data_IF_146958040683
#
_entry.id   IF_146958040683
#
_cell.length_a   1.000
_cell.length_b   1.000
_cell.length_c   1.000
_cell.angle_alpha   90.00
_cell.angle_beta   90.00
_cell.angle_gamma   90.00
#
_symmetry.space_group_name_H-M   'P 1'
#
loop_
_entity.id
_entity.type
_entity.pdbx_description
1 polymer ?
#
# COMPACT_ATOMS: atom_id res chain seq x y z
N UNK A 1 -40.13 -0.99 3.29
CA UNK A 1 -40.72 -1.00 1.95
C UNK A 1 -39.65 0.00 1.00
N UNK A 2 -38.62 -0.59 0.09
CA UNK A 2 -37.92 0.20 -0.86
C UNK A 2 -38.87 0.93 -1.96
N UNK A 3 -38.59 2.29 -2.13
CA UNK A 3 -40.05 2.95 -3.05
C UNK A 3 -39.71 2.51 -4.53
N UNK A 4 -40.42 2.48 -5.30
CA UNK A 4 -40.42 2.04 -6.62
C UNK A 4 -39.22 2.82 -7.38
N UNK A 5 -38.98 4.07 -6.91
CA UNK A 5 -37.68 4.80 -7.43
C UNK A 5 -36.49 4.01 -7.23
N UNK A 6 -36.09 3.91 -6.28
CA UNK A 6 -35.18 2.78 -6.13
C UNK A 6 -35.22 1.51 -6.65
N UNK A 7 -35.96 0.74 -6.95
CA UNK A 7 -35.81 -0.32 -7.34
C UNK A 7 -35.28 -0.04 -9.27
N UNK A 8 -36.47 1.35 -9.30
CA UNK A 8 -35.93 1.60 -10.82
C UNK A 8 -34.38 2.28 -10.82
N UNK A 9 -34.09 2.75 -9.98
CA UNK A 9 -32.47 2.98 -9.81
C UNK A 9 -31.34 1.52 -9.78
N UNK A 10 -31.95 0.85 -8.72
CA UNK A 10 -31.02 -0.40 -8.84
C UNK A 10 -31.12 -1.28 -10.08
N UNK A 11 -32.21 -1.25 -10.98
CA UNK A 11 -32.79 -1.91 -12.05
C UNK A 11 -31.86 -0.90 -13.43
N UNK A 12 -31.57 0.27 -13.16
CA UNK A 12 -30.88 0.54 -14.21
C UNK A 12 -29.03 0.93 -13.80
N UNK A 13 -28.70 0.51 -12.79
CA UNK A 13 -27.37 0.18 -11.90
C UNK A 13 -27.17 -0.83 -12.56
N UNK A 14 -27.48 -2.27 -12.73
CA UNK A 14 -27.67 -3.49 -12.76
C UNK A 14 -27.86 -3.39 -14.22
N UNK A 15 -28.54 -3.34 -15.16
CA UNK A 15 -28.35 -3.20 -16.94
C UNK A 15 -27.20 -2.10 -17.14
N UNK A 16 -26.59 -1.40 -16.69
CA UNK A 16 -25.03 -0.60 -17.31
C UNK A 16 -24.17 -0.87 -16.23
N UNK A 17 -24.36 -2.06 -15.35
CA UNK A 17 -22.72 -3.38 -15.19
C UNK A 17 -23.10 -4.02 -16.42
N UNK A 18 -22.28 -3.51 -17.18
CA UNK A 18 -21.84 -4.75 -18.45
C UNK A 18 -21.61 -5.86 -17.91
N UNK A 19 -21.29 -7.37 -18.73
CA UNK A 19 -21.31 -8.40 -18.53
C UNK A 19 -20.32 -8.93 -17.45
N UNK A 20 -20.03 -8.73 -16.29
CA UNK A 20 -19.53 -9.28 -15.62
C UNK A 20 -18.56 -10.12 -16.01
N UNK A 21 -17.57 -10.15 -16.17
CA UNK A 21 -16.12 -11.13 -16.52
C UNK A 21 -16.07 -11.86 -15.23
N UNK A 22 -16.23 -13.20 -16.14
CA UNK A 22 -16.19 -14.43 -14.89
C UNK A 22 -14.86 -14.03 -13.87
N UNK A 23 -14.36 -14.22 -12.46
CA UNK A 23 -13.26 -14.26 -11.94
C UNK A 23 -12.11 -15.62 -12.33
N UNK A 24 -12.93 -16.49 -13.01
CA UNK A 24 -11.79 -17.41 -13.27
C UNK A 24 -11.27 -17.05 -14.49
N UNK A 25 -12.47 -16.50 -15.93
CA UNK A 25 -11.81 -16.01 -16.84
C UNK A 25 -10.79 -15.24 -16.65
N UNK A 26 -10.92 -13.89 -15.97
CA UNK A 26 -9.51 -13.03 -15.54
C UNK A 26 -8.01 -13.09 -14.65
N UNK A 27 -8.58 -14.69 -14.18
CA UNK A 27 -7.52 -15.86 -13.19
C UNK A 27 -6.93 -16.29 -14.36
N UNK A 28 -7.83 -16.31 -15.99
CA UNK A 28 -6.80 -17.82 -16.38
C UNK A 28 -6.03 -16.92 -17.63
N UNK A 29 -6.36 -15.45 -17.75
CA UNK A 29 -5.73 -14.80 -18.41
C UNK A 29 -4.52 -14.60 -18.16
N UNK A 30 -4.76 -13.78 -16.86
CA UNK A 30 -3.41 -13.55 -15.73
C UNK A 30 -2.36 -15.15 -15.97
N UNK A 31 -2.83 -16.24 -15.62
CA UNK A 31 -2.36 -17.61 -15.44
C UNK A 31 -1.28 -17.55 -17.09
N UNK A 32 -2.29 -17.17 -17.89
CA UNK A 32 -1.36 -17.54 -19.68
C UNK A 32 -0.10 -16.20 -19.98
N UNK A 33 -0.94 -15.50 -19.14
CA UNK A 33 0.18 -13.88 -19.10
C UNK A 33 1.63 -14.50 -18.31
N UNK A 34 1.41 -15.28 -17.04
CA UNK A 34 2.93 -15.68 -16.98
C UNK A 34 3.33 -16.49 -17.02
N UNK A 35 2.89 -17.80 -17.33
CA UNK A 35 3.13 -18.29 -18.43
C UNK A 35 3.99 -17.98 -19.41
N UNK A 36 3.45 -17.31 -20.49
CA UNK A 36 4.51 -16.31 -21.55
C UNK A 36 5.73 -15.08 -21.21
N UNK A 37 5.33 -14.59 -19.92
CA UNK A 37 6.62 -14.13 -18.97
C UNK A 37 7.61 -15.34 -18.67
N UNK A 38 7.07 -16.30 -18.05
CA UNK A 38 8.01 -17.38 -17.56
C UNK A 38 8.82 -17.66 -18.63
N UNK A 39 8.54 -18.11 -19.80
CA UNK A 39 9.21 -18.55 -21.25
C UNK A 39 10.09 -17.86 -21.81
N UNK A 40 9.29 -16.20 -21.56
CA UNK A 40 10.23 -15.42 -22.71
C UNK A 40 11.38 -14.84 -21.26
N UNK A 41 11.06 -14.82 -19.73
CA UNK A 41 12.00 -14.94 -18.87
C UNK A 41 13.54 -15.49 -19.12
N UNK A 42 13.06 -17.23 -19.01
CA UNK A 42 13.76 -18.60 -19.60
C UNK A 42 14.65 -17.97 -20.54
N UNK A 43 14.27 -17.81 -21.57
CA UNK A 43 15.59 -17.24 -22.61
C UNK A 43 16.45 -16.51 -22.72
N UNK A 44 16.08 -15.77 -21.12
CA UNK A 44 17.64 -14.41 -21.47
C UNK A 44 18.39 -14.60 -20.17
N UNK A 45 17.65 -15.97 -19.01
CA UNK A 45 18.12 -15.91 -17.57
C UNK A 45 18.88 -17.59 -17.25
N UNK A 46 20.04 -17.15 -16.75
CA UNK A 46 20.97 -18.59 -16.77
C UNK A 46 20.41 -19.73 -15.48
N UNK A 47 19.26 -18.58 -14.35
CA UNK A 47 19.43 -19.69 -13.30
C UNK A 47 17.29 -20.15 -13.94
N UNK A 48 17.63 -21.14 -14.89
CA UNK A 48 16.01 -21.76 -15.54
C UNK A 48 15.29 -21.98 -14.21
N UNK A 49 16.04 -22.87 -13.72
CA UNK A 49 15.04 -23.82 -12.36
C UNK A 49 14.58 -23.08 -11.75
N UNK A 50 15.01 -21.73 -10.70
CA UNK A 50 14.62 -20.68 -10.40
C UNK A 50 13.53 -20.02 -10.54
N UNK A 51 13.39 -19.46 -11.43
CA UNK A 51 12.46 -18.68 -12.05
C UNK A 51 11.49 -19.44 -12.63
N UNK A 52 11.12 -20.96 -13.31
CA UNK A 52 10.10 -21.49 -13.12
C UNK A 52 9.27 -21.79 -11.82
N UNK A 53 10.48 -22.42 -10.88
CA UNK A 53 10.50 -22.35 -9.37
C UNK A 53 9.28 -21.59 -9.04
N UNK A 54 9.91 -20.24 -9.08
CA UNK A 54 9.02 -18.93 -8.48
C UNK A 54 7.90 -18.70 -9.27
N UNK A 55 7.46 -18.92 -10.68
CA UNK A 55 6.19 -18.66 -11.28
C UNK A 55 5.35 -19.84 -10.79
N UNK A 56 5.78 -21.09 -10.80
CA UNK A 56 4.66 -22.39 -10.76
C UNK A 56 4.09 -21.95 -9.14
N UNK A 57 5.56 -21.73 -8.37
CA UNK A 57 4.78 -21.03 -6.65
C UNK A 57 3.51 -19.94 -6.99
N UNK A 58 3.62 -19.36 -7.73
CA UNK A 58 2.78 -17.96 -7.72
C UNK A 58 1.37 -18.35 -8.11
N UNK A 59 1.81 -19.10 -9.75
CA UNK A 59 0.42 -19.72 -10.11
C UNK A 59 -0.09 -20.97 -9.04
N UNK A 60 0.33 -21.49 -8.04
CA UNK A 60 -0.14 -22.24 -7.23
C UNK A 60 -0.83 -21.70 -6.26
N UNK A 61 -0.26 -20.64 -5.86
CA UNK A 61 -0.90 -19.45 -4.91
C UNK A 61 -1.87 -19.00 -5.37
N UNK A 62 -1.84 -18.52 -6.31
CA UNK A 62 -3.35 -17.75 -6.51
C UNK A 62 -4.36 -18.72 -7.04
N UNK A 63 -4.28 -19.63 -7.86
CA UNK A 63 -5.06 -20.55 -7.51
C UNK A 63 -6.38 -21.45 -6.21
N UNK A 64 -4.66 -21.93 -5.24
CA UNK A 64 -5.14 -22.11 -4.06
C UNK A 64 -5.61 -20.87 -3.36
N UNK A 65 -5.64 -19.48 -3.54
CA UNK A 65 -6.37 -18.69 -2.98
C UNK A 65 -7.93 -18.27 -3.27
N UNK A 66 -7.88 -18.76 -4.78
CA UNK A 66 -9.10 -18.75 -5.45
C UNK A 66 -10.15 -19.85 -4.84
N UNK A 67 -9.80 -21.03 -4.98
CA UNK A 67 -10.39 -22.06 -4.25
C UNK A 67 -11.06 -21.47 -3.14
N UNK A 68 -10.02 -21.33 -2.11
CA UNK A 68 -10.28 -21.08 -0.68
C UNK A 68 -11.30 -19.84 -0.63
N UNK A 69 -11.14 -19.00 -1.43
CA UNK A 69 -12.21 -17.81 -1.47
C UNK A 69 -13.33 -18.17 -1.82
N UNK A 70 -13.80 -19.23 -3.55
CA UNK A 70 -14.62 -19.55 -3.16
C UNK A 70 -15.09 -20.69 -2.53
N UNK A 71 -14.52 -21.51 -1.54
CA UNK A 71 -15.24 -22.35 -0.63
C UNK A 71 -15.56 -21.45 0.85
N UNK A 72 -14.93 -20.29 0.54
CA UNK A 72 -15.72 -19.49 1.62
C UNK A 72 -16.77 -18.27 1.69
N UNK A 73 -17.62 -18.76 -0.06
CA UNK A 73 -18.36 -18.32 -0.27
C UNK A 73 -18.38 -16.89 -0.76
N UNK A 74 -16.91 -16.14 -1.21
CA UNK A 74 -16.33 -14.75 -1.85
C UNK A 74 -17.15 -14.96 -3.56
N UNK A 75 -17.40 -13.98 -3.56
CA UNK A 75 -18.12 -13.66 -5.46
C UNK A 75 -17.35 -12.95 -5.91
N UNK A 76 -16.26 -12.02 -5.25
CA UNK A 76 -15.57 -11.43 -5.77
C UNK A 76 -14.15 -11.98 -5.71
N UNK A 77 -13.25 -11.49 -6.90
CA UNK A 77 -11.74 -11.79 -6.94
C UNK A 77 -10.58 -10.79 -7.90
N UNK A 78 -11.54 -9.52 -8.00
CA UNK A 78 -11.10 -8.81 -9.01
C UNK A 78 -10.02 -8.07 -8.57
N UNK A 79 -10.00 -7.63 -7.02
CA UNK A 79 -8.51 -6.84 -5.73
C UNK A 79 -7.49 -7.99 -5.98
N UNK A 80 -7.79 -9.74 -5.54
CA UNK A 80 -7.13 -10.12 -5.51
C UNK A 80 -6.13 -10.85 -7.05
N UNK A 81 -6.91 -10.60 -7.76
CA UNK A 81 -6.45 -10.97 -9.87
C UNK A 81 -5.62 -9.36 -9.78
N UNK A 82 -5.68 -8.38 -9.42
CA UNK A 82 -4.63 -7.16 -9.60
C UNK A 82 -3.63 -7.19 -9.04
N UNK A 83 -3.36 -7.75 -7.46
CA UNK A 83 -3.07 -7.88 -6.81
C UNK A 83 -1.43 -8.89 -7.44
N UNK A 84 -2.24 -10.02 -7.65
CA UNK A 84 -1.37 -10.99 -8.51
C UNK A 84 -0.53 -10.20 -9.86
N UNK A 85 -1.13 -9.83 -10.63
CA UNK A 85 -1.27 -9.25 -11.62
C UNK A 85 0.31 -8.18 -11.39
N UNK A 86 0.13 -7.41 -10.57
CA UNK A 86 1.53 -6.72 -9.99
C UNK A 86 2.51 -6.94 -9.38
N UNK A 87 2.20 -8.24 -8.51
CA UNK A 87 3.34 -9.28 -8.08
C UNK A 87 4.26 -9.83 -9.41
N UNK A 88 3.11 -10.12 -10.17
CA UNK A 88 3.94 -10.68 -11.24
C UNK A 88 4.50 -10.16 -12.07
N UNK A 89 4.18 -8.96 -12.07
CA UNK A 89 5.04 -7.60 -12.76
C UNK A 89 6.94 -7.75 -11.77
N UNK A 90 6.27 -7.40 -11.19
CA UNK A 90 7.37 -7.62 -9.53
C UNK A 90 8.53 -8.71 -9.48
N UNK A 91 7.32 -9.80 -9.79
CA UNK A 91 8.86 -11.42 -9.86
C UNK A 91 9.28 -10.56 -11.27
N UNK A 92 9.14 -10.78 -12.40
CA UNK A 92 9.55 -10.19 -13.90
C UNK A 92 10.59 -9.31 -13.53
N UNK A 93 10.50 -8.47 -12.93
CA UNK A 93 11.55 -7.35 -12.70
C UNK A 93 12.78 -7.50 -12.17
N UNK A 94 12.47 -8.64 -11.02
CA UNK A 94 13.43 -9.18 -10.23
C UNK A 94 13.93 -10.36 -10.45
N UNK A 95 13.57 -11.42 -11.77
CA UNK A 95 13.79 -12.29 -12.15
C UNK A 95 15.05 -11.68 -13.15
N UNK A 96 15.09 -10.56 -13.93
CA UNK A 96 15.80 -9.91 -14.62
C UNK A 96 16.94 -9.18 -14.05
N UNK A 97 16.71 -8.93 -13.01
CA UNK A 97 17.35 -8.02 -12.91
C UNK A 97 18.65 -8.27 -11.43
N UNK A 98 17.83 -9.53 -10.99
CA UNK A 98 18.24 -9.98 -9.31
C UNK A 98 18.05 -11.07 -9.12
N UNK A 99 18.13 -12.41 -9.98
CA UNK A 99 17.92 -13.70 -9.92
C UNK A 99 17.76 -13.98 -8.67
N UNK A 100 19.02 -13.74 -7.78
CA UNK A 100 19.47 -14.53 -6.20
C UNK A 100 18.46 -13.86 -5.01
N UNK A 101 17.62 -12.20 -5.65
CA UNK A 101 16.85 -12.06 -4.58
C UNK A 101 15.43 -12.94 -4.66
N UNK A 102 15.14 -13.58 -5.72
CA UNK A 102 13.92 -14.36 -6.16
C UNK A 102 13.52 -15.19 -4.73
N UNK A 103 13.95 -15.78 -4.10
CA UNK A 103 13.82 -16.55 -2.72
C UNK A 103 13.20 -15.88 -1.43
N UNK A 104 13.69 -14.58 -1.35
CA UNK A 104 13.58 -13.05 -0.74
C UNK A 104 12.04 -12.83 -1.18
N UNK A 105 11.97 -12.44 -2.37
CA UNK A 105 11.01 -11.64 -2.80
C UNK A 105 9.66 -12.83 -2.78
N UNK A 106 9.59 -14.54 -3.25
CA UNK A 106 8.82 -15.22 -2.81
C UNK A 106 8.28 -15.40 -1.74
N UNK A 107 9.60 -15.05 -0.39
CA UNK A 107 9.15 -15.39 0.85
C UNK A 107 8.08 -14.35 1.16
N UNK A 108 8.50 -13.19 0.82
CA UNK A 108 7.49 -11.63 0.95
C UNK A 108 6.17 -12.16 0.55
N UNK A 109 5.93 -12.56 -0.74
CA UNK A 109 4.71 -12.38 -1.56
C UNK A 109 4.19 -13.72 -0.59
N UNK A 110 4.28 -14.99 -0.03
CA UNK A 110 4.04 -15.78 1.11
C UNK A 110 3.01 -15.30 2.42
N UNK A 111 4.73 -14.39 2.80
CA UNK A 111 4.22 -13.80 4.32
C UNK A 111 2.67 -12.88 4.05
N UNK A 112 2.98 -11.66 2.76
CA UNK A 112 1.79 -10.84 1.96
C UNK A 112 0.13 -11.86 2.33
N UNK A 113 0.48 -13.17 1.64
CA UNK A 113 -0.96 -13.72 1.47
C UNK A 113 -1.27 -14.05 2.48
N UNK A 114 -0.30 -14.56 3.94
CA UNK A 114 -0.95 -15.16 5.21
C UNK A 114 -1.10 -13.85 5.86
N UNK A 115 -0.72 -12.69 5.76
CA UNK A 115 -0.99 -11.56 6.05
C UNK A 115 -2.35 -11.12 5.74
N UNK A 116 -2.76 -11.25 4.39
CA UNK A 116 -4.36 -10.39 4.07
C UNK A 116 -4.88 -11.36 4.42
N UNK A 117 -4.68 -13.29 4.29
CA UNK A 117 -5.84 -14.11 5.07
C UNK A 117 -6.13 -14.05 6.52
N UNK A 118 -4.78 -13.84 7.66
CA UNK A 118 -5.43 -12.88 9.18
C UNK A 118 -5.68 -11.92 9.15
N UNK A 119 -5.56 -11.17 8.16
CA UNK A 119 -6.50 -9.89 8.32
C UNK A 119 -7.84 -9.87 7.89
N UNK A 120 -8.23 -10.75 6.87
CA UNK A 120 -9.51 -10.99 6.60
C UNK A 120 -10.79 -11.66 7.41
N UNK A 121 -9.59 -12.65 8.11
CA UNK A 121 -10.38 -13.27 9.14
C UNK A 121 -10.91 -12.57 10.32
N UNK A 122 -9.57 -11.70 10.62
CA UNK A 122 -9.91 -10.59 11.74
C UNK A 122 -10.97 -9.90 11.48
N UNK A 123 -11.05 -9.09 10.17
CA UNK A 123 -12.08 -7.98 9.93
C UNK A 123 -13.33 -8.36 9.59
N UNK A 124 -13.77 -10.08 9.47
CA UNK A 124 -15.02 -10.72 9.49
C UNK A 124 -15.83 -10.18 10.74
N UNK A 125 -15.05 -10.03 11.96
CA UNK A 125 -15.67 -10.00 13.15
C UNK A 125 -15.53 -8.27 12.95
N UNK A 126 -17.03 -7.22 12.96
CA UNK A 126 -16.39 -5.74 13.41
C UNK A 126 -16.70 -5.58 14.82
N UNK A 127 -17.48 -6.23 15.88
CA UNK A 127 -17.17 -5.98 16.93
C UNK A 127 -15.29 -6.36 17.76
N UNK A 128 -14.49 -7.32 17.04
CA UNK A 128 -13.22 -7.43 17.25
C UNK A 128 -12.40 -6.37 16.49
N UNK A 129 -12.92 -5.83 15.77
CA UNK A 129 -12.17 -4.41 15.08
C UNK A 129 -11.86 -3.50 16.41
N UNK A 130 -13.82 -3.32 16.20
CA UNK A 130 -13.80 -1.73 17.04
C UNK A 130 -13.45 -1.67 18.33
N UNK A 131 -12.93 -3.37 18.77
CA UNK A 131 -12.04 -3.00 20.21
C UNK A 131 -10.86 -3.20 20.05
N UNK A 132 -9.94 -3.16 19.08
CA UNK A 132 -8.71 -3.38 18.86
C UNK A 132 -7.86 -2.08 18.39
N UNK A 133 -8.98 -0.92 17.99
CA UNK A 133 -8.78 0.28 17.62
C UNK A 133 -7.64 0.72 18.23
N UNK A 134 -7.62 1.03 19.20
CA UNK A 134 -6.79 1.70 20.43
C UNK A 134 -5.46 1.41 20.60
N UNK A 135 -5.37 -0.50 19.90
CA UNK A 135 -4.19 -1.47 20.13
C UNK A 135 -3.73 -0.92 18.53
N UNK A 136 -4.08 -0.96 17.41
CA UNK A 136 -3.82 -0.69 16.75
C UNK A 136 -3.24 0.58 16.37
N UNK A 137 -3.71 1.95 16.75
CA UNK A 137 -3.24 3.45 16.46
C UNK A 137 -1.87 3.10 17.57
N UNK A 138 -1.76 2.59 18.84
CA UNK A 138 -0.68 2.42 19.30
C UNK A 138 0.07 1.04 19.24
N UNK A 139 -0.06 0.41 17.89
CA UNK A 139 0.84 -0.46 17.50
C UNK A 139 1.34 0.37 16.10
N UNK A 140 0.72 1.24 15.82
CA UNK A 140 1.13 2.13 15.06
C UNK A 140 2.57 2.91 15.10
N UNK A 141 2.08 3.72 16.33
CA UNK A 141 2.89 4.36 16.69
C UNK A 141 4.50 4.04 17.27
N UNK A 142 3.90 2.72 18.06
CA UNK A 142 4.97 1.81 18.44
C UNK A 142 6.54 1.36 17.55
N UNK A 143 5.47 1.16 16.11
CA UNK A 143 6.34 0.68 15.13
C UNK A 143 7.43 1.69 14.52
N UNK A 144 6.75 3.34 14.84
CA UNK A 144 7.55 4.06 13.77
C UNK A 144 8.39 4.80 15.28
N UNK A 145 8.03 4.69 16.18
CA UNK A 145 9.32 5.16 17.08
C UNK A 145 10.00 3.95 17.17
N UNK A 146 9.79 2.66 16.93
CA UNK A 146 10.93 1.47 16.85
C UNK A 146 11.69 1.94 15.54
N UNK A 147 11.12 2.57 14.10
CA UNK A 147 11.75 2.72 12.77
C UNK A 147 12.45 4.10 13.11
N UNK A 148 12.40 5.36 14.44
CA UNK A 148 13.09 6.45 14.26
C UNK A 148 14.21 5.59 15.14
N UNK A 149 14.17 4.60 15.73
CA UNK A 149 15.20 4.48 16.60
C UNK A 149 16.78 3.50 16.18
N UNK A 150 15.59 2.37 15.51
CA UNK A 150 16.67 1.63 14.74
C UNK A 150 16.57 1.37 13.41
N UNK A 151 15.97 2.51 12.60
CA UNK A 151 15.77 2.48 11.17
C UNK A 151 17.55 2.21 11.00
N UNK A 152 18.01 1.94 9.22
CA UNK A 152 18.84 2.07 8.88
C UNK A 152 18.65 2.75 7.74
N UNK A 153 19.78 4.06 7.83
CA UNK A 153 19.29 5.19 6.63
C UNK A 153 20.06 4.41 5.03
N UNK A 154 18.77 4.43 4.23
CA UNK A 154 19.16 4.27 3.08
C UNK A 154 18.25 5.36 1.68
N UNK A 155 19.56 5.49 0.99
CA UNK A 155 19.18 6.84 0.02
C UNK A 155 18.72 8.05 0.84
N UNK A 156 18.64 8.35 2.02
CA UNK A 156 18.73 9.77 2.45
C UNK A 156 17.55 9.46 3.24
N UNK A 157 16.80 8.44 4.01
CA UNK A 157 15.59 8.57 4.60
C UNK A 157 15.99 6.82 5.72
N UNK A 158 15.42 7.26 6.75
CA UNK A 158 15.52 6.15 7.71
C UNK A 158 14.37 5.37 7.98
N UNK A 159 14.07 4.48 7.00
CA UNK A 159 13.19 3.89 6.33
C UNK A 159 12.81 2.93 6.82
N UNK A 160 14.17 2.05 6.41
CA UNK A 160 14.18 0.38 6.53
C UNK A 160 15.31 -0.09 8.33
N UNK A 161 14.07 -1.32 8.24
CA UNK A 161 14.95 -1.63 9.80
C UNK A 161 15.94 -3.03 8.92
N UNK A 162 16.59 -3.67 9.16
CA UNK A 162 17.45 -4.98 9.12
C UNK A 162 17.48 -5.77 10.10
N UNK A 163 16.54 -7.24 9.87
CA UNK A 163 16.99 -8.22 11.05
C UNK A 163 17.79 -9.01 10.60
N UNK A 164 18.54 -9.21 10.76
CA UNK A 164 19.25 -10.52 9.91
C UNK A 164 19.35 -10.29 8.28
N UNK A 165 18.81 -11.34 7.44
CA UNK A 165 19.00 -11.00 5.99
C UNK A 165 17.66 -10.51 5.53
N UNK A 166 17.15 -10.06 6.51
CA UNK A 166 15.65 -9.64 6.22
C UNK A 166 15.39 -8.12 6.37
N UNK A 167 15.17 -6.85 5.42
CA UNK A 167 14.75 -6.01 5.70
C UNK A 167 13.37 -5.15 5.48
N UNK A 168 12.89 -4.71 6.19
CA UNK A 168 11.44 -4.38 6.23
C UNK A 168 10.89 -3.00 6.19
N UNK A 169 10.16 -2.10 5.71
CA UNK A 169 9.73 -1.10 5.95
C UNK A 169 8.72 -0.74 7.09
N UNK A 170 8.71 -0.66 8.67
CA UNK A 170 7.42 0.03 9.55
C UNK A 170 6.55 0.41 8.87
N UNK A 171 7.07 1.39 8.34
CA UNK A 171 6.08 2.55 7.62
C UNK A 171 4.61 1.41 6.79
N UNK A 172 5.09 0.30 6.21
CA UNK A 172 4.17 0.10 5.14
C UNK A 172 2.90 -0.91 6.33
N UNK A 173 3.78 -1.26 7.28
CA UNK A 173 2.77 -1.69 8.54
C UNK A 173 1.61 -0.72 9.48
N UNK A 174 2.48 0.23 9.22
CA UNK A 174 1.63 1.20 10.02
C UNK A 174 0.14 2.08 8.76
N UNK A 175 0.68 2.10 7.53
CA UNK A 175 -0.52 2.00 6.59
C UNK A 175 -1.86 1.18 7.46
N UNK A 176 -1.09 0.19 7.65
CA UNK A 176 -2.19 -1.11 8.12
C UNK A 176 -3.00 -0.19 9.18
N UNK A 177 -2.84 -0.19 10.06
CA UNK A 177 -2.99 0.16 11.48
C UNK A 177 -3.97 1.30 11.55
N UNK A 178 -3.10 2.56 10.39
CA UNK A 178 -3.94 4.26 10.40
C UNK A 178 -5.06 3.66 9.91
N UNK A 179 -5.06 2.63 8.63
CA UNK A 179 -6.83 3.11 7.83
C UNK A 179 -7.58 2.05 8.91
N UNK A 180 -6.83 0.95 9.88
CA UNK A 180 -7.74 0.27 10.29
C UNK A 180 -8.54 1.24 11.61
N UNK A 181 -7.61 2.13 12.35
CA UNK A 181 -7.86 2.91 13.27
C UNK A 181 -8.81 4.00 12.34
N UNK A 182 -8.53 4.76 11.57
CA UNK A 182 -9.60 5.61 11.06
C UNK A 182 -10.66 4.89 10.86
N UNK A 183 -10.61 4.14 9.99
CA UNK A 183 -12.20 3.08 9.51
C UNK A 183 -12.62 3.16 10.76
N UNK A 184 -13.03 2.35 11.88
CA UNK A 184 -13.55 1.72 13.29
C UNK A 184 -13.45 3.29 13.79
N UNK A 185 -13.06 3.83 13.72
CA UNK A 185 -13.25 5.80 14.39
C UNK A 185 -14.13 6.05 13.08
N UNK A 186 -14.27 5.69 12.55
CA UNK A 186 -15.44 6.95 11.39
C UNK A 186 -16.68 6.73 11.65
N UNK A 187 -17.35 6.37 12.64
CA UNK A 187 -18.50 6.00 13.11
C UNK A 187 -19.21 6.69 14.27
N UNK A 188 -17.78 6.72 14.79
CA UNK A 188 -17.82 7.89 16.05
C UNK A 188 -17.03 9.35 16.42
N UNK A 189 -16.52 8.78 14.92
CA UNK A 189 -16.07 10.97 14.64
C UNK A 189 -17.17 12.23 14.81
N UNK A 190 -18.33 11.63 15.50
CA UNK A 190 -19.21 12.80 15.45
C UNK A 190 -18.71 13.73 16.50
N UNK A 191 -18.08 12.85 17.59
CA UNK A 191 -17.42 13.56 19.05
C UNK A 191 -16.74 14.32 18.59
N UNK A 192 -16.27 15.99 18.54
CA UNK A 192 -15.27 16.34 18.69
C UNK A 192 -14.02 16.17 19.25
N UNK A 193 -14.47 15.24 20.60
CA UNK A 193 -12.66 14.44 20.97
C UNK A 193 -12.39 13.27 20.55
N UNK A 194 -12.75 12.83 19.06
CA UNK A 194 -12.31 11.71 18.88
C UNK A 194 -11.84 12.19 17.35
N UNK A 195 -12.27 13.30 17.04
CA UNK A 195 -11.74 13.75 15.83
C UNK A 195 -10.58 14.79 16.62
N UNK A 196 -10.29 15.18 17.33
CA UNK A 196 -9.13 15.38 18.22
C UNK A 196 -8.18 14.43 18.17
N UNK A 197 -8.60 13.70 18.73
CA UNK A 197 -7.70 12.50 18.85
C UNK A 197 -7.22 11.89 17.01
N UNK A 198 -7.81 11.95 16.24
CA UNK A 198 -7.67 11.16 15.20
C UNK A 198 -6.76 12.45 14.22
N UNK A 199 -6.67 14.10 14.94
CA UNK A 199 -6.12 14.58 14.23
C UNK A 199 -4.18 14.65 14.77
N UNK A 200 -4.61 14.52 16.34
CA UNK A 200 -3.27 14.47 16.96
C UNK A 200 -2.57 12.77 16.69
N UNK A 201 -3.04 11.60 16.36
CA UNK A 201 -2.27 10.57 15.70
C UNK A 201 -2.35 11.09 14.29
N UNK A 202 -2.77 11.77 13.39
CA UNK A 202 -2.12 11.42 12.07
C UNK A 202 -0.90 12.25 12.53
N UNK A 203 -1.28 13.72 12.98
CA UNK A 203 -0.12 14.87 13.17
C UNK A 203 1.43 13.96 13.84
N UNK A 204 1.18 12.70 14.81
CA UNK A 204 2.17 11.90 15.00
C UNK A 204 3.12 11.64 13.85
N UNK A 205 1.92 10.45 13.29
CA UNK A 205 2.67 9.71 12.51
C UNK A 205 3.13 10.57 11.73
N UNK A 206 2.90 11.48 10.97
CA UNK A 206 3.31 12.67 10.04
C UNK A 206 4.56 13.24 10.27
N UNK A 207 4.35 13.69 11.85
CA UNK A 207 5.81 14.54 12.10
C UNK A 207 6.87 13.05 12.27
N UNK A 208 6.74 11.64 12.93
CA UNK A 208 7.67 10.61 13.11
C UNK A 208 8.09 10.30 11.63
N UNK A 209 7.34 10.37 10.08
CA UNK A 209 7.75 10.00 9.17
C UNK A 209 8.28 11.61 8.69
N UNK A 210 8.42 12.64 9.06
CA UNK A 210 9.18 13.76 9.11
C UNK A 210 10.06 13.35 9.03
N UNK A 211 10.59 13.37 10.50
CA UNK A 211 11.96 13.19 11.56
C UNK A 211 12.63 11.90 10.37
N UNK A 212 12.19 10.77 10.02
CA UNK A 212 12.86 9.45 9.20
C UNK A 212 13.11 10.17 8.20
N UNK A 213 12.93 11.72 7.61
CA UNK A 213 12.69 12.05 6.32
C UNK A 213 11.84 11.15 5.11
N UNK A 214 10.65 9.90 5.24
CA UNK A 214 10.01 9.94 4.34
C UNK A 214 8.54 10.91 4.20
N UNK A 215 9.13 11.72 3.04
CA UNK A 215 8.03 12.77 3.19
C UNK A 215 7.17 12.31 2.43
N UNK A 216 7.75 11.41 1.74
CA UNK A 216 6.54 10.42 0.47
C UNK A 216 5.34 9.83 1.33
N UNK A 217 5.89 8.90 2.18
CA UNK A 217 4.92 8.30 3.07
C UNK A 217 3.86 9.33 3.62
N UNK A 218 4.94 10.12 4.03
CA UNK A 218 4.07 11.46 5.24
C UNK A 218 2.68 11.97 3.98
N UNK A 219 3.12 12.50 2.97
CA UNK A 219 2.18 13.04 1.95
C UNK A 219 0.42 11.86 1.81
N UNK A 220 1.12 10.48 1.52
CA UNK A 220 0.33 9.45 1.91
C UNK A 220 -0.79 9.34 3.05
N UNK A 221 -0.02 9.24 4.11
CA UNK A 221 -1.05 9.38 5.28
C UNK A 221 -1.42 10.54 5.67
N UNK A 222 -1.09 11.85 5.34
CA UNK A 222 -2.04 13.18 5.49
C UNK A 222 -3.25 13.14 4.34
N UNK A 223 -2.69 12.71 2.88
CA UNK A 223 -4.42 12.85 1.80
C UNK A 223 -5.29 11.96 2.22
N UNK A 224 -4.92 10.65 2.86
CA UNK A 224 -5.80 9.38 3.39
C UNK A 224 -6.75 10.24 4.54
N UNK A 225 -5.68 10.98 5.62
CA UNK A 225 -6.37 11.82 6.52
C UNK A 225 -7.73 12.85 5.84
N UNK A 226 -7.00 13.31 5.36
CA UNK A 226 -8.00 14.17 4.90
C UNK A 226 -8.73 14.02 4.11
N UNK A 227 -9.25 12.71 3.69
CA UNK A 227 -10.20 12.10 2.67
C UNK A 227 -11.17 11.54 3.77
N UNK A 228 -10.74 11.17 4.58
CA UNK A 228 -11.25 10.38 6.00
C UNK A 228 -12.03 11.54 6.67
N UNK A 229 -11.07 12.45 7.14
CA UNK A 229 -12.02 13.33 7.59
C UNK A 229 -13.21 14.54 6.93
N UNK A 230 -12.48 14.45 5.71
CA UNK A 230 -13.69 15.23 4.79
C UNK A 230 -15.37 13.97 4.70
N UNK A 231 -15.01 13.03 4.39
CA UNK A 231 -16.38 11.52 3.97
C UNK A 231 -17.09 12.03 5.50
N UNK A 232 -16.25 12.18 6.63
CA UNK A 232 -16.94 12.00 8.18
C UNK A 232 -17.84 13.55 8.43
N UNK A 233 -16.70 15.06 8.15
CA UNK A 233 -16.94 16.12 8.74
C UNK A 233 -18.40 17.02 7.76
N UNK A 234 -17.92 16.98 6.50
CA UNK A 234 -18.46 17.51 5.49
C UNK A 234 -18.24 19.16 5.17
N UNK A 235 -17.12 19.18 6.64
CA UNK A 235 -16.65 20.67 6.38
C UNK A 235 -15.36 20.83 5.92
N UNK A 236 -15.53 21.71 4.58
CA UNK A 236 -14.45 22.45 3.69
C UNK A 236 -13.75 23.95 4.62
N UNK A 237 -14.33 23.72 6.04
CA UNK A 237 -13.05 24.84 6.73
C UNK A 237 -12.20 24.03 7.24
N UNK A 238 -12.67 22.89 7.93
CA UNK A 238 -11.42 22.10 8.84
C UNK A 238 -10.34 21.05 7.58
N UNK A 239 -11.20 20.76 6.07
CA UNK A 239 -9.89 20.69 5.34
C UNK A 239 -9.32 22.02 4.93
N UNK A 240 -9.53 22.90 4.51
CA UNK A 240 -8.84 24.26 4.41
C UNK A 240 -7.56 24.29 5.83
N UNK A 241 -8.08 24.65 6.73
CA UNK A 241 -7.29 24.65 7.98
C UNK A 241 -6.18 23.73 8.15
N UNK A 242 -6.59 22.42 8.10
CA UNK A 242 -5.50 21.29 7.72
C UNK A 242 -4.42 21.91 6.74
N UNK A 243 -4.95 21.52 5.60
CA UNK A 243 -4.14 21.96 4.38
C UNK A 243 -3.02 23.27 4.59
N UNK A 244 -3.51 24.36 5.40
CA UNK A 244 -3.17 25.74 5.70
C UNK A 244 -1.66 25.13 6.18
N UNK A 245 -2.17 24.66 7.43
CA UNK A 245 -1.18 24.07 8.90
C UNK A 245 -0.21 23.03 8.22
N UNK A 246 -0.74 22.24 7.48
CA UNK A 246 0.40 21.18 6.50
C UNK A 246 1.19 21.83 5.79
N UNK A 247 0.59 22.89 4.67
CA UNK A 247 1.93 24.00 3.96
C UNK A 247 2.60 24.57 4.87
N UNK A 248 2.35 25.14 5.68
CA UNK A 248 3.06 26.08 6.54
C UNK A 248 4.24 25.32 7.32
N UNK A 249 3.62 23.86 7.52
CA UNK A 249 4.77 23.01 8.00
C UNK A 249 5.69 22.61 6.87
N UNK A 250 4.91 22.34 6.01
CA UNK A 250 5.90 21.95 4.56
C UNK A 250 7.26 23.15 3.93
N UNK A 251 6.76 24.25 4.51
CA UNK A 251 8.09 25.50 4.23
C UNK A 251 8.83 25.11 6.07
N UNK A 252 8.27 24.75 6.50
CA UNK A 252 9.32 24.27 7.84
C UNK A 252 10.73 23.26 7.36
N UNK A 253 9.50 22.62 6.84
CA UNK A 253 10.46 21.26 6.52
C UNK A 253 11.89 21.61 5.15
N UNK A 254 11.15 22.06 4.16
CA UNK A 254 11.98 22.87 3.14
C UNK A 254 12.81 23.79 4.19
N UNK A 255 12.89 24.53 5.22
CA UNK A 255 13.82 25.13 5.59
C UNK A 255 14.75 24.52 6.03
N UNK A 256 14.40 23.75 7.03
CA UNK A 256 15.18 23.22 7.85
C UNK A 256 15.93 21.60 7.88
N UNK A 257 15.56 20.79 6.52
CA UNK A 257 15.88 19.82 6.04
C UNK A 257 16.16 19.95 4.40
N UNK A 258 17.85 20.21 4.62
CA UNK A 258 18.39 20.12 2.95
C UNK A 258 18.15 18.97 2.02
N UNK A 259 17.54 17.71 2.76
CA UNK A 259 17.66 17.01 1.79
C UNK A 259 16.37 16.84 1.37
N UNK A 260 15.04 17.43 2.04
CA UNK A 260 14.03 18.00 0.94
C UNK A 260 14.46 19.23 0.07
N UNK A 261 14.84 19.59 0.28
CA UNK A 261 15.41 20.73 -0.78
C UNK A 261 16.02 20.11 -1.96
N UNK A 262 16.68 19.06 -1.76
CA UNK A 262 17.37 18.75 -2.98
C UNK A 262 16.67 17.58 -3.62
N UNK A 263 16.08 17.26 -3.35
CA UNK A 263 14.96 16.66 -4.02
C UNK A 263 13.99 17.68 -4.88
N UNK A 264 13.49 18.69 -4.45
CA UNK A 264 12.80 19.83 -5.02
C UNK A 264 13.63 20.51 -6.12
N UNK A 265 14.94 20.69 -5.44
CA UNK A 265 15.83 21.15 -6.74
C UNK A 265 16.26 20.46 -7.80
N UNK A 266 16.15 18.86 -7.86
CA UNK A 266 16.19 18.51 -9.16
C UNK A 266 15.09 18.06 -9.96
N UNK A 267 14.30 18.39 -9.35
CA UNK A 267 12.34 18.30 -9.83
C UNK A 267 12.83 19.25 -11.46
N UNK A 268 12.81 19.06 -12.80
CA UNK A 268 12.55 19.77 -14.23
C UNK A 268 13.79 19.43 -14.80
N UNK A 269 15.23 19.36 -13.75
CA UNK A 269 16.50 18.97 -14.04
C UNK A 269 17.33 18.14 -13.91
N UNK A 270 16.38 16.72 -13.78
CA UNK A 270 16.72 15.35 -13.59
C UNK A 270 18.09 15.21 -14.48
N UNK A 271 18.01 15.26 -15.68
CA UNK A 271 19.29 15.16 -16.98
C UNK A 271 20.80 15.61 -16.17
N UNK A 272 20.47 16.89 -15.68
CA UNK A 272 21.89 17.83 -14.78
C UNK A 272 22.52 16.88 -13.74
N UNK A 273 21.39 15.93 -13.14
CA UNK A 273 21.70 15.24 -11.59
C UNK A 273 21.62 14.00 -11.91
N UNK A 274 21.99 13.43 -13.14
CA UNK A 274 21.44 11.79 -13.64
C UNK A 274 22.26 11.29 -13.16
N UNK A 275 23.43 11.12 -12.36
CA UNK A 275 24.06 10.30 -11.20
C UNK A 275 23.77 10.68 -9.57
N UNK A 276 22.99 11.37 -9.57
CA UNK A 276 23.18 11.90 -7.58
C UNK A 276 21.83 11.74 -7.31
N UNK A 277 20.96 12.72 -7.02
CA UNK A 277 19.50 13.02 -6.81
C UNK A 277 18.29 12.82 -8.02
N UNK A 278 18.98 13.17 -8.85
CA UNK A 278 18.04 12.47 -10.62
C UNK A 278 18.00 10.88 -10.88
N UNK A 279 18.89 10.41 -9.86
CA UNK A 279 19.26 8.97 -10.70
C UNK A 279 18.41 7.72 -10.74
N UNK A 280 17.31 7.87 -9.81
CA UNK A 280 15.85 7.04 -10.03
C UNK A 280 15.00 7.40 -11.11
N UNK A 281 14.47 8.76 -11.28
CA UNK A 281 13.90 9.79 -12.24
C UNK A 281 14.50 9.14 -13.72
N UNK A 282 15.77 9.67 -13.98
CA UNK A 282 16.50 9.37 -15.06
C UNK A 282 16.24 7.54 -15.66
N UNK A 283 16.77 6.36 -14.38
CA UNK A 283 16.75 5.44 -15.00
C UNK A 283 15.10 5.29 -15.52
N UNK A 284 13.67 5.68 -14.81
CA UNK A 284 12.42 5.44 -15.05
C UNK A 284 12.50 6.03 -16.41
N UNK A 285 13.16 7.01 -16.79
CA UNK A 285 12.61 7.43 -18.01
C UNK A 285 13.65 6.91 -18.80
N UNK A 286 14.92 6.32 -19.02
CA UNK A 286 15.43 5.18 -19.89
C UNK A 286 14.65 4.11 -20.11
N UNK A 287 14.02 3.50 -19.40
CA UNK A 287 13.26 2.31 -19.63
C UNK A 287 11.98 2.55 -20.26
#
# INVERSE_FOLDING_TARGET
PITKEQERIQASVRTRAGKEVSPALTLMLLSLFQVLACLQLMLHVEQLGLVAGAFGMLLAAQWALFLLMRLARRSGFDVETLAFFLTTMGVCVVSSSSPSALKKEMLAIFAGIAVFLILGWFLRDLERAKKLRYVAAAAGIALLVFNVLFGVEKYGAKNWVEIGPVSFQPSELVKLCFVFAGASTLQRLMTKRNLLLYIVYSAAICGCLALINDFGTAIIFFVTFLVTAFMRSGDFATIGLACAGTGFAGVLVLRFKPYALRRFSTWRHVWENALTSGYSQTRAMMC
#
